data_IF_715757598904
#
_entry.id   IF_715757598904
#
_cell.length_a   1.000
_cell.length_b   1.000
_cell.length_c   1.000
_cell.angle_alpha   90.00
_cell.angle_beta   90.00
_cell.angle_gamma   90.00
#
_symmetry.space_group_name_H-M   'P 1'
#
loop_
_entity.id
_entity.type
_entity.pdbx_description
1 polymer ?
#
# COMPACT_ATOMS: atom_id res chain seq x y z
N UNK A 1 32.49 -5.27 -7.17
CA UNK A 1 31.39 -5.71 -5.94
C UNK A 1 30.70 -4.16 -5.40
N UNK A 2 28.75 -4.31 -5.57
CA UNK A 2 28.49 -3.14 -5.14
C UNK A 2 27.50 -3.52 -4.36
N UNK A 3 27.53 -2.56 -2.76
CA UNK A 3 26.83 -2.98 -2.02
C UNK A 3 25.27 -3.35 -2.25
N UNK A 4 24.59 -3.20 -3.46
CA UNK A 4 23.32 -3.76 -4.12
C UNK A 4 23.66 -4.80 -4.27
N UNK A 5 24.74 -5.45 -5.27
CA UNK A 5 24.94 -6.90 -5.76
C UNK A 5 25.28 -7.72 -4.41
N UNK A 6 26.08 -7.07 -3.02
CA UNK A 6 26.44 -8.47 -2.56
C UNK A 6 24.89 -8.25 -1.54
N UNK A 7 24.40 -7.61 -1.00
CA UNK A 7 23.25 -7.46 -0.55
C UNK A 7 22.13 -8.66 -1.08
N UNK A 8 22.03 -8.25 -2.24
CA UNK A 8 21.27 -9.52 -3.55
C UNK A 8 21.55 -10.97 -3.28
N UNK A 9 23.12 -10.85 -3.23
CA UNK A 9 23.42 -12.50 -3.10
C UNK A 9 23.46 -12.93 -1.06
N UNK A 10 23.41 -12.41 -0.76
CA UNK A 10 23.03 -11.99 0.71
C UNK A 10 21.89 -12.80 1.28
N UNK A 11 20.75 -12.34 0.76
CA UNK A 11 18.96 -12.34 0.53
C UNK A 11 19.33 -13.94 0.18
N UNK A 12 19.47 -13.97 -1.08
CA UNK A 12 19.44 -15.63 -1.90
C UNK A 12 19.85 -16.24 -1.35
N UNK A 13 21.02 -16.28 -0.83
CA UNK A 13 21.52 -17.33 0.29
C UNK A 13 20.52 -17.80 1.31
N UNK A 14 19.36 -16.82 2.41
CA UNK A 14 19.02 -17.36 2.89
C UNK A 14 17.56 -17.52 2.05
N UNK A 15 17.23 -17.22 1.57
CA UNK A 15 16.05 -17.50 0.80
C UNK A 15 15.82 -19.31 0.10
N UNK A 16 17.69 -19.78 -0.57
CA UNK A 16 17.39 -20.73 -0.79
C UNK A 16 17.19 -21.89 0.41
N UNK A 17 17.24 -21.07 1.34
CA UNK A 17 16.97 -22.50 2.77
C UNK A 17 15.73 -22.73 3.23
N UNK A 18 15.15 -22.20 2.46
CA UNK A 18 13.56 -22.51 2.08
C UNK A 18 12.42 -23.01 1.10
N UNK A 19 11.99 -23.80 1.04
CA UNK A 19 11.31 -24.62 0.03
C UNK A 19 10.33 -23.64 -0.43
N UNK A 20 10.61 -23.27 -2.07
CA UNK A 20 9.62 -22.67 -2.96
C UNK A 20 8.37 -22.02 -2.42
N UNK A 21 7.38 -23.05 -1.91
CA UNK A 21 6.37 -23.03 -0.97
C UNK A 21 6.05 -22.00 -0.22
N UNK A 22 7.25 -22.02 0.43
CA UNK A 22 7.06 -21.17 2.22
C UNK A 22 7.93 -19.78 2.12
N UNK A 23 8.57 -19.83 0.72
CA UNK A 23 8.63 -17.94 0.80
C UNK A 23 7.59 -17.48 -0.09
N UNK A 24 7.44 -16.10 0.29
CA UNK A 24 6.76 -15.36 0.12
C UNK A 24 7.20 -14.02 -0.04
N UNK A 25 6.50 -13.55 -0.60
CA UNK A 25 6.61 -12.22 -1.10
C UNK A 25 5.48 -11.08 -0.54
N UNK A 26 5.64 -9.78 0.12
CA UNK A 26 4.39 -8.98 0.26
C UNK A 26 4.29 -7.84 -0.23
N UNK A 27 3.19 -7.14 -0.47
CA UNK A 27 3.54 -5.62 -0.94
C UNK A 27 2.56 -4.73 -0.20
N UNK A 28 2.48 -3.31 -0.11
CA UNK A 28 1.10 -2.46 0.02
C UNK A 28 0.80 -2.06 -0.68
N UNK A 29 -1.03 -1.94 -1.49
CA UNK A 29 -1.16 -1.33 -2.76
C UNK A 29 -2.41 -0.60 -2.30
N UNK A 30 -2.70 0.46 -2.78
CA UNK A 30 -4.01 1.00 -2.45
C UNK A 30 -4.72 1.34 -3.68
N UNK A 31 -6.11 0.51 -3.18
CA UNK A 31 -7.34 0.66 -4.21
C UNK A 31 -8.45 1.98 -4.35
N UNK A 32 -7.88 2.86 -5.13
CA UNK A 32 -8.67 3.53 -5.44
C UNK A 32 -10.20 3.94 -5.57
N UNK A 33 -11.18 3.69 -5.05
CA UNK A 33 -12.34 2.99 -5.05
C UNK A 33 -13.14 3.97 -5.93
N UNK A 34 -12.99 5.54 -5.21
CA UNK A 34 -14.01 6.57 -5.42
C UNK A 34 -12.78 7.36 -6.73
N UNK A 35 -11.31 6.99 -6.95
CA UNK A 35 -10.82 7.73 -7.88
C UNK A 35 -11.10 7.98 -9.36
N UNK A 36 -11.40 9.36 -9.20
CA UNK A 36 -11.97 9.99 -10.71
C UNK A 36 -10.56 9.72 -11.51
N UNK A 37 -11.10 9.57 -13.35
CA UNK A 37 -10.16 9.86 -14.46
C UNK A 37 -9.61 10.94 -14.09
N UNK A 38 -7.78 11.35 -14.28
CA UNK A 38 -7.59 12.51 -14.05
C UNK A 38 -7.77 13.53 -15.29
N UNK A 39 -8.65 12.84 -16.50
CA UNK A 39 -9.26 14.05 -17.34
C UNK A 39 -10.54 14.06 -17.14
N UNK A 40 -11.20 14.65 -16.64
CA UNK A 40 -12.62 15.15 -16.54
C UNK A 40 -13.19 14.78 -18.25
N UNK A 41 -14.21 13.93 -18.50
CA UNK A 41 -14.77 13.71 -19.63
C UNK A 41 -16.03 15.17 -19.31
N UNK A 42 -15.67 16.16 -18.96
CA UNK A 42 -16.39 17.44 -19.54
C UNK A 42 -16.17 17.81 -20.73
N UNK A 43 -18.10 17.73 -21.34
CA UNK A 43 -18.41 18.64 -22.63
C UNK A 43 -18.23 19.87 -22.05
N UNK A 44 -17.75 20.63 -23.52
CA UNK A 44 -17.48 22.19 -22.91
C UNK A 44 -19.00 22.80 -22.62
N UNK A 45 -19.22 23.22 -21.53
CA UNK A 45 -19.92 24.39 -21.27
C UNK A 45 -20.60 23.87 -19.87
N UNK A 46 -20.24 22.76 -19.21
CA UNK A 46 -20.53 21.86 -18.46
C UNK A 46 -19.91 22.62 -17.31
N UNK A 47 -20.67 22.33 -15.77
CA UNK A 47 -19.77 23.31 -14.71
C UNK A 47 -19.38 21.60 -13.77
N UNK A 48 -18.33 21.82 -13.66
CA UNK A 48 -17.10 20.69 -13.20
C UNK A 48 -17.55 20.41 -11.74
N UNK A 49 -18.49 19.57 -11.65
CA UNK A 49 -19.15 19.16 -10.15
C UNK A 49 -18.38 18.09 -9.70
N UNK A 50 -17.09 18.11 -9.31
CA UNK A 50 -16.35 16.72 -8.64
C UNK A 50 -15.18 16.86 -9.04
N UNK A 51 -14.06 17.96 -8.95
CA UNK A 51 -12.73 17.56 -9.18
C UNK A 51 -11.99 16.65 -8.66
N UNK A 52 -10.56 15.75 -9.06
CA UNK A 52 -9.66 15.66 -9.05
C UNK A 52 -9.25 14.88 -7.20
N UNK A 53 -10.09 15.17 -6.37
CA UNK A 53 -9.60 15.23 -5.20
C UNK A 53 -10.06 13.57 -4.62
N UNK A 54 -10.82 12.77 -4.85
CA UNK A 54 -11.67 11.70 -4.37
C UNK A 54 -10.23 10.40 -4.33
N UNK A 55 -9.27 11.07 -3.28
CA UNK A 55 -8.23 10.14 -2.78
C UNK A 55 -8.82 9.07 -2.31
N UNK A 56 -10.07 8.94 -1.62
CA UNK A 56 -10.26 7.25 -1.06
C UNK A 56 -10.15 6.30 -1.26
N UNK A 57 -8.72 5.77 -0.75
CA UNK A 57 -8.85 4.52 -1.17
C UNK A 57 -8.61 3.85 0.45
N UNK A 58 -8.52 2.12 -0.21
CA UNK A 58 -8.68 1.04 0.61
C UNK A 58 -7.07 0.46 0.74
N UNK A 59 -6.03 0.80 1.48
CA UNK A 59 -4.50 -0.27 1.54
C UNK A 59 -4.79 -1.90 1.91
N UNK A 60 -4.52 -2.30 0.83
CA UNK A 60 -4.92 -4.01 1.36
C UNK A 60 -3.30 -4.51 0.91
N UNK A 61 -2.60 -5.30 1.62
CA UNK A 61 -1.57 -6.26 1.61
C UNK A 61 -1.98 -7.57 0.81
N UNK A 62 -1.01 -7.45 -0.45
CA UNK A 62 -0.93 -8.68 -1.26
C UNK A 62 0.38 -9.37 -0.85
N UNK A 63 -0.55 -10.78 -0.50
CA UNK A 63 0.89 -11.95 -0.29
C UNK A 63 0.78 -13.01 -1.63
N UNK A 64 2.22 -13.41 -2.04
CA UNK A 64 2.02 -14.09 -3.03
C UNK A 64 3.79 -15.12 -2.63
N UNK A 65 3.01 -16.84 -2.82
CA UNK A 65 4.42 -17.51 -2.87
C UNK A 65 4.88 -17.56 -3.97
N UNK A 66 6.59 -17.88 -4.11
CA UNK A 66 7.25 -18.30 -5.46
C UNK A 66 6.62 -19.24 -6.14
N UNK A 67 5.64 -19.97 -5.79
CA UNK A 67 5.14 -20.78 -6.91
C UNK A 67 3.34 -20.32 -7.38
N UNK A 68 3.33 -18.97 -6.60
CA UNK A 68 2.03 -18.42 -6.78
C UNK A 68 0.42 -18.72 -6.13
N UNK A 69 1.00 -19.31 -4.82
CA UNK A 69 -0.46 -19.62 -3.83
C UNK A 69 -0.50 -18.44 -2.99
N UNK A 70 -1.86 -17.55 -3.27
CA UNK A 70 -2.06 -16.46 -2.67
C UNK A 70 -2.77 -16.08 -1.44
N UNK A 71 -1.95 -15.57 -0.26
CA UNK A 71 -2.40 -15.73 0.79
C UNK A 71 -4.20 -14.44 0.34
N UNK A 72 -5.25 -14.39 1.14
CA UNK A 72 -6.27 -13.93 1.73
C UNK A 72 -5.81 -12.32 1.85
N UNK A 73 -6.55 -11.43 1.32
CA UNK A 73 -5.99 -10.36 1.50
C UNK A 73 -6.05 -9.49 2.33
N UNK A 74 -5.54 -8.53 3.27
CA UNK A 74 -5.18 -8.21 4.40
C UNK A 74 -5.55 -6.63 4.31
N UNK A 75 -6.80 -6.32 4.44
CA UNK A 75 -7.61 -4.76 4.52
C UNK A 75 -6.45 -4.01 5.19
N UNK A 76 -5.74 -3.01 5.44
CA UNK A 76 -5.12 -1.95 6.15
C UNK A 76 -6.16 -0.60 6.79
N UNK A 77 -6.92 -0.52 7.44
CA UNK A 77 -7.26 0.17 7.65
C UNK A 77 -6.69 1.13 8.20
N UNK A 78 -7.26 2.42 8.10
CA UNK A 78 -6.83 3.60 8.49
C UNK A 78 -6.50 3.80 9.99
N UNK A 79 -4.76 4.38 10.46
CA UNK A 79 -4.44 4.34 11.66
C UNK A 79 -5.94 5.33 12.40
N UNK A 80 -6.08 4.80 13.42
CA UNK A 80 -7.60 5.38 14.76
C UNK A 80 -6.46 6.88 14.94
N UNK A 81 -4.83 6.44 15.63
CA UNK A 81 -4.43 7.57 15.61
C UNK A 81 -2.86 7.24 14.85
N UNK A 82 -2.26 7.98 13.69
CA UNK A 82 -1.40 8.09 13.41
C UNK A 82 -0.24 8.90 14.08
N UNK A 83 1.04 7.73 14.26
CA UNK A 83 1.83 8.05 14.77
C UNK A 83 2.64 9.36 14.52
N UNK A 84 2.53 10.01 13.68
CA UNK A 84 2.99 11.14 13.13
C UNK A 84 2.07 12.55 14.30
N UNK A 85 0.85 12.18 14.85
CA UNK A 85 0.05 12.79 15.47
C UNK A 85 0.13 12.27 16.70
N UNK A 86 1.28 11.64 17.03
CA UNK A 86 1.19 11.97 18.80
C UNK A 86 1.46 12.77 19.26
N UNK A 87 0.12 13.39 20.77
CA UNK A 87 -0.20 14.26 21.23
C UNK A 87 0.81 15.07 21.53
N UNK A 88 0.88 16.61 20.73
CA UNK A 88 0.80 18.10 21.78
C UNK A 88 -0.35 17.76 22.24
N UNK A 89 -0.69 17.16 23.97
CA UNK A 89 -2.08 17.67 24.61
C UNK A 89 -1.48 18.18 25.87
N UNK A 90 -1.36 19.42 26.28
CA UNK A 90 -1.70 19.88 27.65
C UNK A 90 -3.39 18.84 28.38
N UNK A 91 -3.13 18.10 29.32
CA UNK A 91 -3.97 17.40 29.63
C UNK A 91 -5.67 18.21 29.81
N UNK A 92 -6.38 18.33 28.98
CA UNK A 92 -7.99 18.61 29.84
C UNK A 92 -8.25 19.82 29.47
N UNK A 93 -9.29 19.56 28.45
CA UNK A 93 -10.81 20.23 29.23
C UNK A 93 -11.98 19.03 28.52
N UNK A 94 -13.10 19.34 28.71
CA UNK A 94 -14.31 18.23 28.50
C UNK A 94 -14.50 18.57 26.95
#
# INVERSE_FOLDING_TARGET
>A
MTVVADWKSAVMAIVSQFNPKDVFNCDETGLFWRGLPTKSLTMRGEECKGGEKAKERVSVLLTSSVIGEKLPLLVINKAFMPRVFKKTLPLGIL
#
